data_IF_949649059003
#
_entry.id   IF_949649059003
#
_cell.length_a   1.000
_cell.length_b   1.000
_cell.length_c   1.000
_cell.angle_alpha   90.00
_cell.angle_beta   90.00
_cell.angle_gamma   90.00
#
_symmetry.space_group_name_H-M   'P 1'
#
loop_
_entity.id
_entity.type
_entity.pdbx_description
1 polymer ?
#
# COMPACT_ATOMS: atom_id res chain seq x y z
N UNK A 1 19.88 -49.06 14.40
CA UNK A 1 19.09 -47.16 14.70
C UNK A 1 20.07 -46.00 14.23
N UNK A 2 21.33 -46.21 13.41
CA UNK A 2 21.95 -45.35 12.37
C UNK A 2 22.22 -45.17 11.25
N UNK A 3 20.79 -45.91 10.95
CA UNK A 3 20.69 -45.37 9.00
C UNK A 3 19.96 -43.87 8.88
N UNK A 4 19.08 -43.24 9.88
CA UNK A 4 18.34 -42.36 9.40
C UNK A 4 18.64 -40.77 9.00
N UNK A 5 20.03 -40.34 9.84
CA UNK A 5 20.73 -39.20 9.97
C UNK A 5 21.34 -38.93 8.64
N UNK A 6 22.12 -40.29 7.64
CA UNK A 6 22.71 -40.09 6.77
C UNK A 6 22.09 -39.90 5.31
N UNK A 7 20.47 -39.84 5.28
CA UNK A 7 19.70 -40.27 4.11
C UNK A 7 18.81 -38.25 4.07
N UNK A 8 19.02 -37.85 5.03
CA UNK A 8 18.69 -36.23 4.92
C UNK A 8 19.15 -35.20 3.89
N UNK A 9 20.56 -35.60 4.79
CA UNK A 9 21.92 -34.95 3.21
C UNK A 9 22.20 -35.08 2.10
N UNK A 10 21.90 -36.52 2.22
CA UNK A 10 21.88 -37.24 0.93
C UNK A 10 20.53 -36.98 -0.30
N UNK A 11 19.52 -36.81 -0.34
CA UNK A 11 18.51 -35.93 -0.73
C UNK A 11 18.87 -34.85 -1.42
N UNK A 12 19.28 -33.65 -0.34
CA UNK A 12 19.86 -32.28 -0.99
C UNK A 12 20.78 -32.49 -1.35
N UNK A 13 21.83 -33.28 -2.14
CA UNK A 13 22.56 -33.53 -3.02
C UNK A 13 22.31 -34.12 -4.17
N UNK A 14 21.31 -34.50 -4.51
CA UNK A 14 21.21 -35.27 -6.01
C UNK A 14 20.04 -34.66 -6.90
N UNK A 15 19.20 -33.84 -6.16
CA UNK A 15 18.55 -32.77 -7.11
C UNK A 15 18.88 -31.81 -8.20
N UNK A 16 20.54 -31.89 -8.10
CA UNK A 16 21.18 -30.93 -9.31
C UNK A 16 21.14 -31.50 -10.34
N UNK A 17 20.89 -32.75 -10.61
CA UNK A 17 21.04 -33.32 -12.56
C UNK A 17 19.92 -33.27 -13.27
N UNK A 18 19.45 -31.83 -13.56
CA UNK A 18 18.46 -33.17 -14.78
C UNK A 18 17.06 -31.77 -15.05
N UNK A 19 17.01 -30.55 -15.03
CA UNK A 19 16.74 -29.63 -15.73
C UNK A 19 17.48 -28.25 -16.08
N UNK A 20 18.11 -28.10 -17.20
CA UNK A 20 18.47 -26.24 -17.78
C UNK A 20 17.60 -25.61 -17.37
N UNK A 21 18.00 -25.22 -16.21
CA UNK A 21 17.30 -23.37 -15.86
C UNK A 21 18.34 -22.45 -15.75
N UNK A 22 17.71 -21.84 -16.93
CA UNK A 22 18.65 -20.73 -17.16
C UNK A 22 18.80 -19.32 -15.78
N UNK A 23 19.76 -19.62 -15.39
CA UNK A 23 20.02 -18.79 -14.10
C UNK A 23 20.95 -17.95 -14.44
N UNK A 24 20.79 -16.58 -14.52
CA UNK A 24 21.34 -15.38 -14.99
C UNK A 24 22.74 -15.05 -13.75
N UNK A 25 23.63 -16.02 -14.05
CA UNK A 25 24.64 -15.70 -13.60
C UNK A 25 25.56 -14.17 -13.88
N UNK A 26 25.74 -13.72 -12.94
CA UNK A 26 26.43 -12.28 -12.75
C UNK A 26 25.75 -11.07 -12.17
N UNK A 27 25.19 -11.23 -10.83
CA UNK A 27 24.92 -9.76 -10.41
C UNK A 27 26.10 -8.94 -9.66
N UNK A 28 26.41 -7.69 -10.62
CA UNK A 28 28.14 -6.97 -9.97
C UNK A 28 27.40 -6.05 -9.22
N UNK A 29 27.72 -5.88 -7.74
CA UNK A 29 27.64 -4.88 -7.05
C UNK A 29 27.59 -3.62 -7.65
N UNK A 30 27.33 -2.46 -7.85
CA UNK A 30 28.02 -1.34 -8.21
C UNK A 30 26.34 -0.33 -8.24
N UNK A 31 25.95 -0.04 -7.39
CA UNK A 31 24.77 1.05 -7.56
C UNK A 31 25.78 2.44 -7.55
N UNK A 32 26.12 2.61 -9.12
CA UNK A 32 26.46 4.44 -9.34
C UNK A 32 25.43 5.07 -9.98
N UNK A 33 24.98 5.91 -9.39
CA UNK A 33 24.20 7.29 -9.56
C UNK A 33 24.69 7.95 -11.29
N UNK A 34 23.97 8.04 -11.79
CA UNK A 34 24.26 8.21 -13.31
C UNK A 34 24.30 10.06 -13.19
N UNK A 35 25.40 10.48 -13.75
CA UNK A 35 25.63 11.64 -13.96
C UNK A 35 25.83 11.43 -15.41
N UNK A 36 25.07 12.37 -16.31
CA UNK A 36 24.90 12.67 -17.39
C UNK A 36 26.22 13.52 -17.88
N UNK A 37 27.41 12.55 -19.15
CA UNK A 37 28.26 12.93 -20.07
C UNK A 37 28.01 13.07 -21.36
N UNK A 38 28.25 14.15 -21.87
CA UNK A 38 28.00 14.35 -23.41
C UNK A 38 29.19 13.99 -24.15
N UNK A 39 28.94 13.05 -25.56
CA UNK A 39 29.52 13.21 -26.46
C UNK A 39 30.70 12.51 -26.56
N UNK A 40 31.36 11.78 -27.77
CA UNK A 40 31.76 11.87 -29.14
C UNK A 40 32.03 10.73 -29.90
N UNK A 41 31.94 10.90 -31.11
CA UNK A 41 31.79 9.64 -32.01
C UNK A 41 32.92 9.25 -32.32
N UNK A 42 33.26 7.37 -32.39
CA UNK A 42 34.26 7.48 -33.82
C UNK A 42 33.41 6.04 -34.30
N UNK A 43 33.41 5.33 -35.48
CA UNK A 43 32.97 4.27 -36.05
C UNK A 43 33.81 3.06 -35.72
N UNK A 44 32.74 1.88 -35.60
CA UNK A 44 32.97 0.66 -36.54
C UNK A 44 31.62 -0.07 -36.33
N UNK A 45 30.87 -0.44 -36.95
CA UNK A 45 29.72 -1.63 -37.03
C UNK A 45 29.80 -2.83 -36.44
N UNK A 46 28.92 -2.74 -34.93
CA UNK A 46 28.91 -4.53 -34.64
C UNK A 46 27.20 -3.41 -34.24
N UNK A 47 26.19 -4.13 -34.69
CA UNK A 47 24.93 -4.11 -34.24
C UNK A 47 24.26 -4.80 -33.51
N UNK A 48 25.01 -4.04 -32.21
CA UNK A 48 23.99 -4.56 -30.89
C UNK A 48 22.86 -4.19 -31.16
N UNK A 49 21.46 -4.70 -30.98
CA UNK A 49 20.13 -4.31 -30.62
C UNK A 49 20.32 -3.15 -29.42
N UNK A 50 19.03 -2.16 -29.14
CA UNK A 50 19.43 -2.00 -27.62
C UNK A 50 19.12 -2.56 -26.67
N UNK A 51 20.43 -2.86 -25.87
CA UNK A 51 20.18 -3.11 -24.22
C UNK A 51 18.62 -2.34 -23.85
N UNK A 52 17.62 -3.77 -23.78
CA UNK A 52 16.37 -2.81 -23.25
C UNK A 52 16.73 -2.59 -21.35
N UNK A 53 17.05 -2.12 -20.99
CA UNK A 53 17.29 -1.77 -19.39
C UNK A 53 15.80 -2.20 -19.18
N UNK A 54 15.71 -3.03 -18.06
CA UNK A 54 14.74 -3.19 -17.83
C UNK A 54 14.06 -1.94 -16.70
N UNK A 55 13.39 -1.51 -16.63
CA UNK A 55 12.98 -0.36 -16.26
C UNK A 55 12.12 -0.75 -15.26
N UNK A 56 11.78 -2.07 -15.25
CA UNK A 56 10.38 -2.71 -14.38
C UNK A 56 10.95 -2.95 -12.99
N UNK A 57 12.11 -3.06 -12.65
CA UNK A 57 12.19 -2.94 -11.04
C UNK A 57 13.59 -2.25 -11.18
N UNK A 58 13.55 -1.92 -9.37
CA UNK A 58 14.50 -1.14 -8.59
C UNK A 58 14.83 -1.99 -7.86
N UNK A 59 15.90 -1.38 -6.58
CA UNK A 59 16.52 -2.39 -6.01
C UNK A 59 17.34 -1.45 -5.35
N UNK A 60 17.23 -1.77 -3.70
CA UNK A 60 17.61 -1.18 -2.38
C UNK A 60 18.57 -2.37 -1.90
N UNK A 61 19.43 -1.63 -0.71
CA UNK A 61 19.60 -2.58 0.00
C UNK A 61 19.34 -1.77 1.41
N UNK A 62 18.33 -2.44 2.42
CA UNK A 62 18.28 -2.45 3.85
C UNK A 62 19.29 -3.03 4.82
N UNK A 63 19.66 -2.41 6.10
CA UNK A 63 20.00 -3.01 7.43
C UNK A 63 21.29 -2.61 7.69
N UNK A 64 22.04 -2.77 8.11
CA UNK A 64 23.47 -2.98 8.97
C UNK A 64 24.21 -3.33 7.93
N UNK A 65 25.27 -2.62 7.59
CA UNK A 65 26.63 -3.51 6.64
C UNK A 65 27.07 -4.75 6.75
N UNK A 66 26.66 -5.48 7.91
CA UNK A 66 26.95 -6.85 8.55
C UNK A 66 25.86 -7.78 8.40
N UNK A 67 24.51 -7.32 8.33
CA UNK A 67 23.94 -8.38 7.84
C UNK A 67 22.51 -7.45 6.79
N UNK A 68 22.57 -7.34 5.84
CA UNK A 68 21.76 -6.65 4.48
C UNK A 68 20.89 -7.43 4.23
N UNK A 69 19.86 -6.95 3.66
CA UNK A 69 18.92 -7.37 2.99
C UNK A 69 18.28 -6.68 1.45
N UNK A 70 17.88 -7.49 0.41
CA UNK A 70 17.78 -6.63 -1.00
C UNK A 70 16.00 -6.71 -0.69
N UNK A 71 15.60 -5.37 -1.15
CA UNK A 71 14.08 -4.76 -1.56
C UNK A 71 14.26 -5.10 -2.34
N UNK A 72 13.34 -5.12 -3.58
CA UNK A 72 13.11 -5.29 -4.63
C UNK A 72 11.78 -4.50 -4.28
N UNK A 73 11.46 -3.48 -5.57
CA UNK A 73 10.74 -2.26 -5.83
C UNK A 73 10.09 -2.15 -7.32
N UNK A 74 8.62 -2.62 -7.72
CA UNK A 74 7.98 -1.28 -8.85
C UNK A 74 8.96 -0.85 -9.49
N UNK A 75 9.43 -0.64 -10.68
CA UNK A 75 10.14 0.27 -11.44
C UNK A 75 8.51 1.43 -11.81
N UNK A 76 9.06 2.44 -11.34
CA UNK A 76 8.17 3.80 -11.68
C UNK A 76 7.20 3.62 -10.07
N UNK A 77 7.73 3.43 -9.10
CA UNK A 77 6.48 3.25 -8.04
C UNK A 77 7.38 4.65 -7.29
N UNK A 78 6.01 5.84 -7.04
CA UNK A 78 5.73 6.94 -5.98
C UNK A 78 5.71 6.45 -4.35
N UNK A 79 7.09 6.90 -3.76
CA UNK A 79 7.54 6.62 -2.27
C UNK A 79 6.15 7.46 -2.11
N UNK A 80 5.31 8.41 -2.47
CA UNK A 80 4.38 9.11 -1.68
C UNK A 80 3.13 8.44 -1.66
N UNK A 81 3.12 7.18 -2.23
CA UNK A 81 1.88 6.47 -2.71
C UNK A 81 2.15 4.85 -1.99
N UNK A 82 1.81 4.20 -0.87
CA UNK A 82 2.48 3.24 0.01
C UNK A 82 2.03 1.88 -0.48
N UNK A 83 2.82 0.96 -0.60
CA UNK A 83 2.75 -0.28 -1.72
C UNK A 83 2.61 -1.03 -0.06
N UNK A 84 1.97 -2.24 -0.58
CA UNK A 84 1.94 -3.83 0.68
C UNK A 84 3.50 -3.94 0.34
N UNK A 85 4.40 -4.43 1.67
CA UNK A 85 5.56 -4.92 1.91
C UNK A 85 5.25 -6.52 1.92
N UNK A 86 5.89 -7.44 1.11
CA UNK A 86 5.72 -8.97 1.11
C UNK A 86 7.08 -8.92 1.55
N UNK A 87 7.61 -9.64 2.80
CA UNK A 87 9.11 -10.13 3.65
C UNK A 87 9.30 -11.87 3.11
N UNK A 88 9.65 -12.30 2.37
CA UNK A 88 10.16 -13.64 2.01
C UNK A 88 10.88 -14.05 2.82
N UNK A 89 10.98 -15.45 3.43
CA UNK A 89 11.65 -16.18 4.44
C UNK A 89 12.17 -17.35 4.06
N UNK A 90 13.45 -17.50 3.57
CA UNK A 90 13.95 -19.28 3.34
C UNK A 90 14.12 -20.13 4.32
N UNK A 91 14.05 -21.25 3.56
CA UNK A 91 14.09 -22.07 4.71
C UNK A 91 15.21 -22.70 5.08
N UNK A 92 16.13 -23.30 5.82
CA UNK A 92 17.36 -23.56 6.42
C UNK A 92 17.97 -24.39 5.41
N UNK A 93 19.11 -23.93 5.85
CA UNK A 93 20.05 -23.96 4.57
C UNK A 93 20.33 -23.15 3.16
N UNK A 94 19.05 -22.93 2.83
CA UNK A 94 18.66 -21.52 1.75
C UNK A 94 19.45 -20.37 1.69
N UNK A 95 18.56 -19.24 1.23
CA UNK A 95 19.46 -17.71 0.91
C UNK A 95 17.97 -16.78 0.43
N UNK A 96 17.48 -15.73 0.52
CA UNK A 96 16.91 -14.87 0.45
C UNK A 96 16.43 -15.19 -1.10
N UNK A 97 17.31 -14.71 -2.21
CA UNK A 97 17.19 -15.50 -3.52
C UNK A 97 16.38 -16.55 -3.92
N UNK A 98 17.28 -18.04 -3.49
CA UNK A 98 16.50 -18.42 -3.92
C UNK A 98 15.41 -18.95 -3.33
N UNK A 99 14.95 -18.76 -2.02
CA UNK A 99 13.37 -18.76 -1.61
C UNK A 99 12.46 -17.88 -1.95
N UNK A 100 12.76 -16.87 -2.22
CA UNK A 100 12.00 -15.79 -3.40
C UNK A 100 11.85 -16.31 -4.60
N UNK A 101 12.86 -17.06 -5.09
CA UNK A 101 12.61 -17.30 -6.66
C UNK A 101 11.61 -19.14 -6.51
N UNK A 102 11.93 -20.06 -5.62
CA UNK A 102 11.22 -20.78 -5.60
C UNK A 102 9.47 -20.74 -5.21
N UNK A 103 9.34 -19.11 -4.39
CA UNK A 103 7.90 -19.46 -4.06
C UNK A 103 7.34 -18.46 -5.56
N UNK A 104 8.02 -18.22 -6.28
CA UNK A 104 7.93 -17.57 -7.44
C UNK A 104 7.69 -15.94 -7.02
N UNK A 105 7.98 -15.41 -6.06
CA UNK A 105 7.57 -13.79 -5.61
C UNK A 105 8.07 -13.06 -6.61
N UNK A 106 9.30 -12.80 -7.21
CA UNK A 106 9.70 -11.71 -8.24
C UNK A 106 8.92 -11.46 -9.27
N UNK A 107 8.48 -12.09 -9.98
CA UNK A 107 6.91 -12.07 -11.14
C UNK A 107 6.30 -11.35 -10.40
N UNK A 108 5.96 -11.63 -9.11
CA UNK A 108 4.24 -11.02 -8.21
C UNK A 108 4.29 -9.86 -8.18
N UNK A 109 5.56 -9.16 -8.25
CA UNK A 109 6.08 -7.61 -7.63
C UNK A 109 5.10 -6.87 -8.28
N UNK A 110 5.53 -7.08 -9.54
CA UNK A 110 4.30 -6.62 -10.76
C UNK A 110 3.03 -6.16 -10.91
N UNK A 111 3.04 -7.90 -10.61
CA UNK A 111 1.39 -8.51 -10.93
C UNK A 111 0.41 -8.23 -9.82
N UNK A 112 0.80 -8.05 -8.20
CA UNK A 112 0.34 -7.99 -7.14
C UNK A 112 0.55 -6.50 -6.78
N UNK A 113 1.40 -5.72 -7.16
CA UNK A 113 1.36 -4.42 -6.90
C UNK A 113 2.29 -4.08 -5.50
N UNK A 114 3.28 -4.97 -5.29
CA UNK A 114 3.74 -4.86 -3.99
C UNK A 114 5.38 -4.26 -3.97
N UNK A 115 5.95 -3.94 -2.73
CA UNK A 115 7.63 -4.34 -2.77
C UNK A 115 7.64 -5.42 -1.96
N UNK A 116 8.74 -6.10 -2.44
CA UNK A 116 9.62 -7.39 -2.25
C UNK A 116 10.92 -7.20 -0.94
N UNK A 117 10.79 -8.20 -0.23
CA UNK A 117 12.49 -7.70 0.99
C UNK A 117 12.43 -9.30 0.90
N UNK A 118 13.65 -9.79 0.95
CA UNK A 118 13.96 -10.96 0.75
C UNK A 118 15.22 -11.14 1.25
N UNK A 119 15.09 -10.85 2.55
CA UNK A 119 16.71 -11.02 3.60
C UNK A 119 17.25 -12.43 3.73
N UNK A 120 18.52 -12.79 3.95
CA UNK A 120 19.36 -14.18 4.15
C UNK A 120 18.86 -13.78 5.91
N UNK A 121 19.03 -15.18 6.32
CA UNK A 121 19.51 -16.06 7.64
C UNK A 121 20.10 -16.09 8.26
N UNK A 122 21.08 -15.76 9.65
CA UNK A 122 21.90 -15.82 9.82
C UNK A 122 22.44 -17.09 9.76
N UNK A 123 23.93 -16.82 9.92
CA UNK A 123 24.96 -18.27 9.72
C UNK A 123 25.35 -18.70 10.14
N UNK A 124 24.94 -20.56 10.91
CA UNK A 124 25.52 -21.39 11.58
C UNK A 124 26.86 -21.28 11.12
N UNK A 125 27.78 -22.21 12.61
CA UNK A 125 29.15 -22.61 12.39
C UNK A 125 29.59 -23.09 11.16
N UNK A 126 28.33 -23.57 10.50
CA UNK A 126 28.87 -24.98 9.38
C UNK A 126 28.50 -24.07 8.37
N UNK A 127 28.12 -22.86 7.93
CA UNK A 127 28.30 -21.72 7.06
C UNK A 127 26.61 -22.42 6.24
N UNK A 128 25.38 -22.67 6.99
CA UNK A 128 23.96 -22.67 6.81
C UNK A 128 23.41 -21.59 7.65
N UNK A 129 22.72 -21.00 6.72
CA UNK A 129 21.55 -20.00 7.11
C UNK A 129 20.22 -20.60 7.87
N UNK A 130 19.99 -19.93 8.91
CA UNK A 130 18.65 -20.49 9.55
C UNK A 130 18.16 -18.85 9.78
N UNK A 131 16.59 -19.41 10.47
CA UNK A 131 15.86 -18.15 11.48
C UNK A 131 15.68 -18.56 12.54
N UNK A 132 16.17 -17.78 13.65
CA UNK A 132 15.69 -18.33 15.11
C UNK A 132 14.26 -18.12 15.23
N UNK A 133 13.55 -19.05 14.67
CA UNK A 133 12.59 -19.40 14.70
C UNK A 133 11.68 -20.13 16.30
N UNK A 134 11.24 -20.99 16.73
CA UNK A 134 11.14 -22.04 17.73
C UNK A 134 12.49 -22.79 18.09
N UNK A 135 12.06 -23.13 18.78
CA UNK A 135 13.13 -24.48 19.86
C UNK A 135 12.65 -25.78 18.86
N UNK A 136 11.80 -26.18 18.07
CA UNK A 136 11.85 -27.34 17.26
C UNK A 136 12.41 -26.82 15.53
N UNK A 137 13.31 -25.62 15.33
CA UNK A 137 14.01 -25.05 14.01
C UNK A 137 14.54 -23.74 14.20
N UNK A 138 15.45 -23.60 13.42
CA UNK A 138 16.84 -24.27 13.55
C UNK A 138 17.46 -24.27 13.84
N UNK A 139 17.37 -23.33 15.23
CA UNK A 139 18.95 -23.02 16.09
C UNK A 139 19.58 -24.06 16.41
N UNK A 140 20.50 -24.68 15.71
CA UNK A 140 20.93 -26.09 16.09
C UNK A 140 22.59 -25.72 17.36
N UNK A 141 22.33 -24.60 17.24
CA UNK A 141 23.65 -23.96 18.04
C UNK A 141 23.86 -22.88 18.69
N UNK A 142 22.70 -23.31 19.26
CA UNK A 142 21.86 -21.92 20.61
C UNK A 142 22.62 -20.67 20.31
N UNK A 143 22.48 -20.02 19.27
CA UNK A 143 23.20 -18.41 18.71
C UNK A 143 22.34 -17.99 19.33
N UNK A 144 22.72 -16.93 19.70
CA UNK A 144 22.05 -15.71 20.23
C UNK A 144 21.65 -14.65 19.11
N UNK A 145 20.87 -14.65 18.56
CA UNK A 145 20.16 -14.09 17.43
C UNK A 145 18.56 -13.51 17.89
N UNK A 146 18.94 -11.74 17.50
CA UNK A 146 17.31 -11.58 16.98
C UNK A 146 16.82 -11.28 16.04
N UNK A 147 16.58 -12.52 15.20
CA UNK A 147 15.87 -12.22 14.12
C UNK A 147 14.51 -11.66 13.88
N UNK A 148 13.60 -11.17 15.14
CA UNK A 148 12.38 -10.47 14.73
C UNK A 148 12.35 -9.29 15.04
N UNK A 149 13.56 -8.38 16.19
CA UNK A 149 13.95 -7.07 16.10
C UNK A 149 14.59 -6.64 14.71
N UNK A 150 15.78 -7.57 14.04
CA UNK A 150 16.17 -7.07 12.75
C UNK A 150 15.19 -7.39 11.93
N UNK A 151 14.61 -8.16 11.52
CA UNK A 151 13.49 -8.45 10.45
C UNK A 151 12.89 -6.66 10.55
N UNK A 152 12.17 -6.57 11.85
CA UNK A 152 11.20 -5.28 12.40
C UNK A 152 12.10 -4.11 11.76
N UNK A 153 13.67 -3.69 12.14
CA UNK A 153 14.00 -2.99 11.88
C UNK A 153 14.14 -2.79 10.24
N UNK A 154 14.33 -3.83 9.22
CA UNK A 154 14.33 -3.50 8.18
C UNK A 154 12.63 -3.17 7.51
N UNK A 155 11.73 -3.87 8.02
CA UNK A 155 10.40 -2.67 8.09
C UNK A 155 10.49 -1.59 8.14
N UNK A 156 10.61 -1.27 9.13
CA UNK A 156 10.84 0.48 9.74
C UNK A 156 11.43 0.87 8.38
N UNK A 157 12.94 0.38 7.92
CA UNK A 157 13.72 1.27 7.16
C UNK A 157 12.76 1.07 5.47
N UNK A 158 11.81 0.10 5.19
CA UNK A 158 11.22 -0.08 3.73
C UNK A 158 10.35 1.14 4.08
N UNK A 159 9.37 1.55 5.08
CA UNK A 159 8.26 2.40 5.59
C UNK A 159 8.74 3.71 5.25
N UNK A 160 9.72 4.24 6.31
CA UNK A 160 10.26 5.44 6.17
C UNK A 160 11.01 6.04 4.98
N UNK A 161 11.69 5.20 3.78
CA UNK A 161 12.50 5.63 2.88
C UNK A 161 12.10 4.89 1.29
N UNK A 162 11.32 3.97 1.63
CA UNK A 162 10.37 3.46 0.40
C UNK A 162 9.12 3.09 -0.19
N UNK A 163 8.58 3.63 0.88
CA UNK A 163 6.97 3.71 0.84
C UNK A 163 6.14 2.14 0.97
N UNK A 164 6.53 1.82 1.74
CA UNK A 164 5.87 0.39 2.18
C UNK A 164 4.87 0.79 3.45
N UNK A 165 3.45 0.46 2.97
CA UNK A 165 2.52 0.51 3.82
C UNK A 165 2.93 -0.45 5.27
N UNK A 166 2.59 0.57 6.40
CA UNK A 166 2.94 -0.05 7.34
C UNK A 166 1.62 -0.86 8.25
N UNK A 167 0.47 -0.99 7.07
CA UNK A 167 -0.61 -1.72 7.75
C UNK A 167 -0.61 -2.85 6.36
N UNK A 168 -0.01 -2.94 5.48
CA UNK A 168 0.17 -3.71 4.30
C UNK A 168 1.33 -4.27 4.49
N UNK A 169 1.63 -5.12 5.92
CA UNK A 169 2.94 -5.94 6.04
C UNK A 169 2.82 -7.57 5.76
N UNK A 170 3.32 -8.15 4.92
CA UNK A 170 3.02 -9.81 4.70
C UNK A 170 4.14 -10.45 4.73
N UNK A 171 4.43 -12.00 5.79
CA UNK A 171 5.25 -12.89 5.85
C UNK A 171 4.67 -13.78 4.98
N UNK A 172 5.89 -14.20 4.43
CA UNK A 172 5.58 -15.30 3.08
C UNK A 172 6.96 -16.28 3.42
N UNK A 173 6.89 -17.31 4.13
CA UNK A 173 8.10 -18.17 4.75
C UNK A 173 7.82 -19.89 3.95
N UNK A 174 8.60 -20.49 3.87
CA UNK A 174 9.29 -21.87 3.37
C UNK A 174 9.83 -22.74 4.76
N UNK A 175 9.38 -23.91 4.86
CA UNK A 175 9.93 -24.36 6.00
C UNK A 175 10.40 -23.65 7.79
N UNK A 176 11.74 -23.45 7.42
CA UNK A 176 12.29 -22.53 8.23
C UNK A 176 11.75 -21.42 8.59
N UNK A 177 11.59 -20.55 7.43
CA UNK A 177 11.08 -19.33 6.93
C UNK A 177 9.31 -19.43 7.59
N UNK A 178 8.66 -20.55 7.33
CA UNK A 178 7.52 -20.58 7.61
C UNK A 178 7.45 -20.85 9.26
N UNK A 179 8.32 -21.54 9.82
CA UNK A 179 8.30 -21.12 11.53
C UNK A 179 8.44 -19.70 12.07
N UNK A 180 9.11 -19.18 11.29
CA UNK A 180 9.58 -17.49 11.24
C UNK A 180 9.10 -16.68 11.20
N UNK A 181 7.78 -16.85 10.41
CA UNK A 181 5.99 -16.30 9.99
C UNK A 181 5.72 -16.56 11.39
N UNK A 182 5.18 -17.45 11.82
CA UNK A 182 4.64 -17.89 13.07
C UNK A 182 4.98 -17.04 14.22
N UNK A 183 6.26 -16.87 14.50
CA UNK A 183 6.98 -16.48 15.29
C UNK A 183 6.79 -14.69 15.24
N UNK A 184 6.74 -14.55 14.05
CA UNK A 184 6.43 -12.97 13.76
C UNK A 184 4.91 -12.54 14.19
N UNK A 185 4.41 -13.30 13.60
CA UNK A 185 3.19 -13.06 13.68
C UNK A 185 2.39 -13.30 15.77
N UNK A 186 3.47 -14.05 16.33
CA UNK A 186 3.31 -13.78 17.90
C UNK A 186 3.41 -12.43 18.54
N UNK A 187 4.94 -12.15 17.83
CA UNK A 187 5.78 -11.17 18.85
C UNK A 187 5.35 -9.81 17.88
N UNK A 188 4.85 -9.95 16.47
CA UNK A 188 4.58 -8.58 16.44
C UNK A 188 3.35 -8.50 15.65
N UNK A 189 2.55 -9.09 16.03
CA UNK A 189 0.96 -9.32 15.48
C UNK A 189 -0.04 -8.08 14.84
N UNK A 190 0.49 -7.04 15.63
CA UNK A 190 -0.01 -5.61 15.51
C UNK A 190 0.59 -5.06 14.65
N UNK A 191 1.42 -5.52 14.06
CA UNK A 191 2.14 -5.15 13.18
C UNK A 191 2.33 -5.79 11.46
N UNK A 192 1.94 -6.41 11.40
CA UNK A 192 1.68 -7.41 9.90
C UNK A 192 0.44 -7.71 9.66
N UNK A 193 -0.12 -7.66 8.75
CA UNK A 193 -1.88 -7.59 8.25
C UNK A 193 -1.46 -9.23 8.01
N UNK A 194 -0.67 -10.00 7.50
CA UNK A 194 -0.70 -11.50 7.62
C UNK A 194 0.30 -12.45 7.31
N UNK A 195 0.17 -13.59 7.38
CA UNK A 195 1.21 -14.57 7.62
C UNK A 195 1.16 -15.77 6.01
N UNK A 196 2.19 -16.25 5.24
CA UNK A 196 1.95 -17.20 4.83
C UNK A 196 2.78 -18.44 4.73
N UNK A 197 2.60 -19.40 5.90
CA UNK A 197 3.51 -20.45 6.44
C UNK A 197 3.30 -21.44 5.27
N UNK A 198 4.49 -21.82 4.55
CA UNK A 198 4.13 -22.66 4.00
C UNK A 198 5.76 -23.93 4.20
N UNK A 199 4.77 -25.31 4.55
CA UNK A 199 5.40 -26.37 5.14
C UNK A 199 6.30 -26.30 6.17
N UNK A 200 5.90 -25.14 7.12
CA UNK A 200 6.25 -24.52 8.42
C UNK A 200 5.36 -24.87 10.27
N UNK A 201 6.24 -24.81 11.14
CA UNK A 201 4.94 -24.70 11.88
C UNK A 201 4.90 -23.73 13.04
N UNK A 202 4.03 -23.51 14.26
CA UNK A 202 3.98 -22.93 15.55
C UNK A 202 4.86 -23.44 16.61
N UNK A 203 4.44 -22.66 18.07
CA UNK A 203 5.45 -23.03 18.89
C UNK A 203 4.92 -24.31 19.61
N UNK A 204 5.29 -25.82 20.55
CA UNK A 204 4.86 -26.61 20.94
C UNK A 204 3.69 -26.02 22.08
N UNK A 205 4.09 -25.25 22.83
CA UNK A 205 3.03 -24.45 24.16
C UNK A 205 3.00 -23.30 23.41
N UNK A 206 2.07 -22.97 22.13
CA UNK A 206 1.60 -21.89 21.91
C UNK A 206 1.14 -20.77 22.92
N UNK A 207 0.36 -20.97 23.30
CA UNK A 207 -0.38 -19.84 24.51
C UNK A 207 0.73 -19.63 25.23
N UNK A 208 1.97 -20.66 25.82
CA UNK A 208 2.91 -20.12 26.54
C UNK A 208 4.07 -18.93 25.46
N UNK A 209 4.33 -19.64 24.73
CA UNK A 209 5.36 -18.95 23.93
C UNK A 209 5.31 -17.95 22.70
N UNK A 210 3.71 -18.28 22.24
CA UNK A 210 3.12 -16.97 21.66
C UNK A 210 2.69 -15.83 22.26
N UNK A 211 2.92 -14.52 22.21
CA UNK A 211 2.23 -13.57 22.77
C UNK A 211 1.04 -12.92 21.90
N UNK A 212 -0.33 -12.56 22.62
CA UNK A 212 -0.88 -11.75 22.19
C UNK A 212 -0.91 -10.67 21.74
N UNK A 213 -0.64 -9.96 20.63
CA UNK A 213 0.03 -8.80 20.32
C UNK A 213 -0.59 -8.13 18.52
N UNK A 214 -1.57 -9.68 18.26
CA UNK A 214 -2.76 -8.96 17.40
C UNK A 214 -3.53 -10.10 16.83
N UNK A 215 -3.70 -9.87 15.55
CA UNK A 215 -4.74 -10.94 15.05
C UNK A 215 -4.56 -10.76 13.23
N UNK A 216 -3.40 -10.93 13.26
CA UNK A 216 -2.94 -11.90 11.51
C UNK A 216 -3.60 -12.26 11.26
N UNK A 217 -3.83 -12.20 9.42
CA UNK A 217 -4.51 -12.90 8.53
C UNK A 217 -3.40 -14.07 9.24
N UNK A 218 -3.80 -15.63 8.71
CA UNK A 218 -3.37 -16.89 9.23
C UNK A 218 -3.14 -17.53 7.89
N UNK A 219 -2.57 -17.95 6.99
CA UNK A 219 -2.53 -18.85 5.94
C UNK A 219 -1.24 -20.20 6.63
N UNK A 220 -1.75 -21.34 6.90
CA UNK A 220 -0.49 -22.24 6.78
C UNK A 220 -1.32 -23.70 5.47
N UNK A 221 -0.20 -23.16 4.53
CA UNK A 221 -0.09 -24.53 2.99
C UNK A 221 1.01 -25.06 3.58
N UNK A 222 0.19 -26.24 3.85
CA UNK A 222 1.26 -27.70 3.89
C UNK A 222 1.02 -28.98 2.94
N UNK A 223 1.83 -29.76 2.44
CA UNK A 223 1.71 -30.85 1.59
C UNK A 223 1.66 -32.01 2.65
N UNK A 224 0.08 -32.88 2.44
CA UNK A 224 0.02 -34.14 3.34
C UNK A 224 1.21 -34.78 3.39
N UNK A 225 1.99 -35.38 2.43
CA UNK A 225 3.12 -35.84 2.02
C UNK A 225 4.55 -35.63 2.49
N UNK A 226 4.23 -34.41 3.19
CA UNK A 226 5.93 -33.86 3.77
C UNK A 226 6.75 -34.87 4.60
N UNK A 227 7.86 -35.29 4.46
CA UNK A 227 8.73 -36.06 4.90
C UNK A 227 9.62 -35.18 5.87
N UNK A 228 9.61 -34.07 5.97
CA UNK A 228 11.08 -33.34 6.05
C UNK A 228 9.93 -32.74 7.79
N UNK A 229 8.85 -32.01 7.29
CA UNK A 229 7.89 -31.41 8.75
C UNK A 229 6.95 -31.87 8.21
N UNK A 230 6.31 -32.94 9.49
CA UNK A 230 5.18 -33.80 9.11
C UNK A 230 4.18 -32.65 9.21
N UNK A 231 3.11 -33.52 8.27
CA UNK A 231 1.85 -32.54 8.54
C UNK A 231 1.19 -33.18 10.02
N UNK A 232 0.92 -33.91 10.39
CA UNK A 232 0.91 -34.21 11.51
C UNK A 232 1.43 -33.65 12.61
N UNK A 233 2.39 -33.20 12.73
CA UNK A 233 3.67 -32.57 13.64
C UNK A 233 4.65 -33.81 13.91
N UNK A 234 5.59 -33.41 14.77
CA UNK A 234 6.57 -34.58 14.95
C UNK A 234 7.79 -33.44 16.11
N UNK A 235 8.71 -34.47 16.22
CA UNK A 235 9.80 -33.84 16.95
C UNK A 235 10.87 -33.90 15.94
N UNK A 236 11.40 -32.21 16.32
CA UNK A 236 13.06 -32.19 15.18
C UNK A 236 14.26 -32.62 16.04
N UNK A 237 15.13 -33.20 16.50
CA UNK A 237 16.17 -33.50 16.84
C UNK A 237 17.03 -32.91 16.40
N UNK A 238 17.97 -32.31 18.18
CA UNK A 238 18.88 -31.30 17.87
C UNK A 238 19.92 -32.48 17.71
N UNK A 239 21.08 -32.17 17.16
CA UNK A 239 22.15 -33.24 16.77
C UNK A 239 23.29 -33.11 18.02
N UNK A 240 23.33 -31.78 18.31
CA UNK A 240 24.54 -31.24 19.44
C UNK A 240 24.00 -31.80 20.80
N UNK A 241 22.92 -31.45 21.44
CA UNK A 241 22.54 -31.41 22.87
C UNK A 241 21.63 -32.34 23.15
N UNK A 242 20.74 -33.71 22.35
CA UNK A 242 20.43 -34.49 22.03
C UNK A 242 18.78 -34.60 22.91
N UNK A 243 18.29 -32.98 22.89
CA UNK A 243 17.20 -32.89 22.81
C UNK A 243 16.30 -33.01 21.71
N UNK A 244 14.62 -33.19 21.65
CA UNK A 244 14.17 -33.45 21.21
C UNK A 244 12.92 -32.64 21.07
N UNK A 245 12.73 -31.51 20.13
CA UNK A 245 11.75 -30.01 20.44
C UNK A 245 10.38 -30.72 19.53
N UNK A 246 9.78 -30.80 20.08
CA UNK A 246 7.94 -31.12 19.71
C UNK A 246 7.43 -29.69 18.39
N UNK A 247 7.08 -29.86 17.52
CA UNK A 247 6.29 -29.00 16.85
C UNK A 247 5.14 -29.33 16.41
N UNK A 248 3.41 -28.73 16.44
CA UNK A 248 2.41 -29.40 16.09
C UNK A 248 2.20 -29.47 14.62
N UNK A 249 1.11 -30.29 14.52
CA UNK A 249 1.04 -30.58 13.01
C UNK A 249 0.23 -29.91 12.48
N UNK A 250 -0.13 -29.42 10.71
CA UNK A 250 -0.77 -28.24 10.17
C UNK A 250 -1.67 -27.64 10.77
N UNK A 251 -3.09 -28.75 10.78
CA UNK A 251 -4.20 -28.46 11.46
C UNK A 251 -3.94 -28.29 13.13
N UNK A 252 -3.32 -28.62 13.71
CA UNK A 252 -3.19 -28.07 15.29
C UNK A 252 -2.54 -26.91 15.45
N UNK A 253 -1.67 -26.44 14.51
CA UNK A 253 -0.80 -24.71 13.81
C UNK A 253 -2.29 -23.89 14.24
N UNK A 254 -2.90 -24.22 12.97
CA UNK A 254 -4.16 -22.91 12.60
C UNK A 254 -5.27 -23.27 13.62
N UNK A 255 -5.52 -24.50 14.13
CA UNK A 255 -6.41 -24.35 15.04
C UNK A 255 -5.71 -23.46 16.42
N UNK A 256 -4.85 -23.68 17.02
CA UNK A 256 -3.87 -22.68 17.72
C UNK A 256 -4.33 -21.16 17.23
N UNK A 257 -4.10 -20.97 16.46
CA UNK A 257 -4.64 -19.32 16.04
C UNK A 257 -6.03 -19.40 15.55
N UNK A 258 -6.94 -20.12 15.07
CA UNK A 258 -8.43 -19.71 15.58
C UNK A 258 -8.93 -19.72 16.84
N UNK A 259 -8.29 -20.56 17.90
CA UNK A 259 -8.76 -20.70 18.98
C UNK A 259 -8.33 -19.09 19.45
N UNK A 260 -7.44 -18.48 19.35
CA UNK A 260 -6.92 -17.32 19.53
C UNK A 260 -7.48 -15.83 19.12
N UNK A 261 -8.03 -16.21 18.08
CA UNK A 261 -8.51 -15.31 16.52
C UNK A 261 -10.06 -14.97 17.09
N UNK A 262 -10.43 -16.19 17.80
CA UNK A 262 -12.05 -16.41 18.51
C UNK A 262 -12.89 -16.79 17.07
N UNK A 263 -12.54 -17.74 16.46
CA UNK A 263 -13.09 -18.19 15.43
C UNK A 263 -14.12 -19.46 15.80
N UNK A 264 -15.01 -19.57 14.73
CA UNK A 264 -15.49 -20.83 14.41
C UNK A 264 -14.82 -22.36 14.48
N UNK A 265 -15.10 -22.94 15.59
CA UNK A 265 -13.95 -24.12 15.75
C UNK A 265 -14.52 -25.14 14.12
N UNK A 266 -14.94 -25.08 13.17
CA UNK A 266 -15.35 -26.13 12.69
C UNK A 266 -14.30 -25.08 11.21
N UNK A 267 -14.36 -26.22 10.30
CA UNK A 267 -13.45 -25.87 9.27
C UNK A 267 -14.16 -25.39 7.82
N UNK A 268 -14.71 -24.49 7.18
CA UNK A 268 -15.28 -24.54 6.19
C UNK A 268 -14.50 -24.53 4.83
N UNK A 269 -15.00 -25.33 3.78
CA UNK A 269 -14.50 -26.18 2.86
C UNK A 269 -14.83 -24.25 1.48
N UNK A 270 -13.63 -23.96 1.31
CA UNK A 270 -14.30 -22.77 0.59
C UNK A 270 -13.84 -22.52 -0.84
N UNK A 271 -13.56 -24.31 -1.46
CA UNK A 271 -13.25 -25.09 -2.53
C UNK A 271 -11.83 -25.06 -2.61
N UNK A 272 -11.47 -25.20 -3.98
CA UNK A 272 -10.10 -26.28 -4.31
C UNK A 272 -9.45 -25.12 -5.32
N UNK A 273 -7.87 -25.89 -5.26
CA UNK A 273 -6.89 -24.97 -5.99
C UNK A 273 -5.92 -25.71 -6.69
N UNK A 274 -5.44 -25.87 -7.77
CA UNK A 274 -4.19 -26.32 -7.98
C UNK A 274 -2.92 -25.99 -8.27
N UNK A 275 -2.21 -26.34 -6.99
CA UNK A 275 -1.03 -25.98 -6.48
C UNK A 275 0.30 -26.22 -6.61
N UNK A 276 0.41 -27.78 -7.02
CA UNK A 276 1.43 -28.76 -6.93
C UNK A 276 1.34 -29.69 -8.93
N UNK A 277 1.88 -29.35 -9.78
CA UNK A 277 2.01 -29.56 -10.98
C UNK A 277 2.31 -31.13 -11.00
N UNK A 278 2.74 -32.09 -10.10
CA UNK A 278 2.65 -33.54 -9.95
C UNK A 278 1.26 -34.11 -9.70
N UNK A 279 0.12 -33.70 -8.99
CA UNK A 279 -0.65 -34.29 -8.14
C UNK A 279 -1.79 -33.91 -9.42
N UNK A 280 -1.78 -33.40 -10.25
CA UNK A 280 -2.51 -32.92 -10.86
C UNK A 280 -4.20 -32.20 -10.52
N UNK A 281 -5.11 -31.86 -11.49
CA UNK A 281 -5.97 -30.89 -11.10
C UNK A 281 -6.57 -31.26 -9.62
N UNK A 282 -6.74 -29.26 -8.56
CA UNK A 282 -7.39 -29.11 -7.95
C UNK A 282 -6.94 -30.12 -6.88
N UNK A 283 -5.91 -29.98 -6.29
CA UNK A 283 -4.73 -30.75 -5.35
C UNK A 283 -5.16 -30.42 -4.32
N UNK A 284 -5.09 -29.25 -3.91
CA UNK A 284 -5.60 -28.24 -3.04
C UNK A 284 -6.46 -28.03 -2.15
N UNK A 285 -6.80 -28.41 -1.22
CA UNK A 285 -8.18 -28.27 -0.54
C UNK A 285 -8.43 -26.78 0.06
N UNK A 286 -8.72 -25.66 -0.13
CA UNK A 286 -8.89 -24.29 0.93
C UNK A 286 -9.33 -24.79 2.14
N UNK A 287 -8.96 -24.50 3.11
CA UNK A 287 -10.06 -24.99 4.86
C UNK A 287 -10.28 -23.77 5.24
N UNK A 288 -10.47 -23.33 5.90
CA UNK A 288 -10.81 -21.83 6.41
C UNK A 288 -11.72 -21.81 7.92
N UNK A 289 -11.48 -21.26 9.37
CA UNK A 289 -12.37 -21.00 10.05
C UNK A 289 -12.89 -19.58 10.17
N UNK A 290 -14.27 -19.46 10.18
CA UNK A 290 -15.11 -18.05 10.01
C UNK A 290 -15.12 -17.36 11.37
N UNK A 291 -16.04 -16.27 11.09
CA UNK A 291 -16.27 -15.46 11.96
C UNK A 291 -15.24 -15.47 13.53
N UNK A 292 -13.81 -15.14 12.65
CA UNK A 292 -12.91 -14.40 13.60
C UNK A 292 -13.60 -13.34 14.48
N UNK A 293 -12.44 -13.18 14.88
CA UNK A 293 -12.68 -11.15 15.70
C UNK A 293 -12.14 -10.37 14.68
N UNK A 294 -12.57 -8.88 14.72
CA UNK A 294 -11.72 -8.31 14.30
C UNK A 294 -11.51 -8.09 12.26
N UNK A 295 -12.62 -9.68 11.86
CA UNK A 295 -12.47 -10.18 10.25
C UNK A 295 -11.57 -10.44 9.75
N UNK A 296 -10.41 -10.91 10.88
CA UNK A 296 -8.89 -11.52 10.37
C UNK A 296 -9.71 -13.16 10.11
N UNK A 297 -8.54 -13.51 8.98
CA UNK A 297 -8.69 -14.89 8.13
C UNK A 297 -8.12 -16.07 8.99
N UNK A 298 -8.18 -16.92 9.36
CA UNK A 298 -7.22 -18.10 9.70
C UNK A 298 -7.44 -19.35 9.06
N UNK A 299 -6.29 -20.54 7.87
CA UNK A 299 -6.93 -20.93 6.97
C UNK A 299 -5.77 -21.82 6.93
N UNK A 300 -5.93 -23.19 6.64
CA UNK A 300 -5.34 -24.32 6.12
C UNK A 300 -5.67 -24.65 4.89
N UNK A 301 -4.74 -24.19 3.42
CA UNK A 301 -4.28 -25.08 2.27
C UNK A 301 -3.88 -26.35 2.21
N UNK A 302 -4.52 -27.00 2.36
CA UNK A 302 -3.71 -28.52 2.17
C UNK A 302 -3.43 -28.92 1.01
N UNK A 303 -2.09 -29.47 0.77
CA UNK A 303 -2.13 -30.23 -0.85
C UNK A 303 -1.84 -31.61 -0.62
N UNK A 304 -2.93 -32.36 -1.05
CA UNK A 304 -3.38 -33.54 -0.79
C UNK A 304 -1.83 -34.38 -1.98
N UNK A 305 -1.43 -35.15 -1.06
CA UNK A 305 0.29 -36.26 -1.33
C UNK A 305 1.15 -34.92 -1.79
N UNK A 306 0.98 -33.76 -1.46
CA UNK A 306 2.24 -32.76 -1.75
C UNK A 306 3.05 -33.31 -0.91
N UNK A 307 4.33 -32.44 -1.10
CA UNK A 307 5.85 -32.95 -0.59
C UNK A 307 6.18 -31.60 0.34
N UNK A 308 7.62 -31.30 1.11
CA UNK A 308 8.15 -30.58 1.47
C UNK A 308 8.14 -29.10 0.85
N UNK A 309 8.45 -29.80 -0.54
CA UNK A 309 8.81 -28.34 -1.66
C UNK A 309 7.96 -29.30 -2.88
N UNK A 310 6.67 -29.09 -3.42
CA UNK A 310 6.39 -29.52 -4.47
C UNK A 310 6.55 -28.41 -5.94
N UNK A 311 6.54 -28.94 -6.81
CA UNK A 311 6.36 -27.81 -8.00
C UNK A 311 5.66 -27.27 -8.28
N UNK A 312 5.54 -25.72 -7.65
CA UNK A 312 4.28 -24.91 -7.84
C UNK A 312 3.90 -24.92 -9.33
N UNK A 313 2.75 -24.80 -9.47
CA UNK A 313 2.27 -24.11 -10.93
C UNK A 313 2.42 -22.51 -11.34
N UNK A 314 3.30 -22.34 -12.18
CA UNK A 314 3.42 -21.27 -12.25
C UNK A 314 3.18 -19.53 -11.97
N UNK A 315 3.03 -19.09 -11.39
CA UNK A 315 2.55 -18.00 -10.43
C UNK A 315 1.28 -18.09 -9.92
N UNK A 316 0.90 -19.04 -9.23
CA UNK A 316 -0.29 -19.66 -8.71
C UNK A 316 -0.14 -19.49 -7.02
N UNK A 317 0.81 -19.89 -6.69
CA UNK A 317 1.25 -19.26 -5.27
C UNK A 317 1.10 -18.10 -5.00
N UNK A 318 2.37 -17.27 -5.02
CA UNK A 318 1.86 -15.82 -4.65
C UNK A 318 0.80 -14.80 -5.39
N UNK A 319 -0.19 -15.52 -6.74
CA UNK A 319 -1.29 -14.79 -6.75
C UNK A 319 -2.63 -14.91 -6.35
N UNK A 320 -2.03 -15.98 -5.61
CA UNK A 320 -3.59 -16.23 -4.54
C UNK A 320 -3.22 -16.36 -2.97
N UNK A 321 -1.74 -16.32 -2.67
CA UNK A 321 -1.59 -16.60 -1.13
C UNK A 321 -1.27 -15.10 -0.72
N UNK A 322 -0.58 -14.15 -1.90
CA UNK A 322 -0.30 -13.20 -1.08
C UNK A 322 -1.77 -11.71 -0.96
N UNK A 323 -2.79 -12.29 -2.08
CA UNK A 323 -4.10 -11.16 -1.90
C UNK A 323 -4.54 -11.93 -0.69
N UNK A 324 -4.66 -13.45 -0.25
CA UNK A 324 -5.80 -13.89 0.86
C UNK A 324 -4.99 -13.37 1.94
N UNK A 325 -3.95 -13.00 2.13
CA UNK A 325 -2.68 -12.91 3.38
C UNK A 325 -2.91 -10.94 3.38
N UNK A 326 -3.72 -10.58 2.22
CA UNK A 326 -3.55 -9.05 2.51
C UNK A 326 -5.43 -8.92 2.49
N UNK A 327 -6.19 -9.78 2.70
CA UNK A 327 -7.44 -9.41 2.94
C UNK A 327 -8.21 -8.65 4.00
N UNK A 328 -8.84 -7.84 3.49
CA UNK A 328 -8.88 -6.28 4.60
C UNK A 328 -8.19 -5.38 4.39
N UNK A 329 -6.87 -5.86 4.16
CA UNK A 329 -6.35 -4.63 3.75
C UNK A 329 -6.66 -3.87 2.73
N UNK A 330 -7.06 -2.59 3.26
CA UNK A 330 -7.56 -1.02 2.51
C UNK A 330 -6.44 -0.10 2.32
N UNK A 331 -5.83 0.42 1.24
CA UNK A 331 -5.01 0.88 0.53
C UNK A 331 -5.34 2.60 1.32
N UNK A 332 -4.56 3.30 1.82
CA UNK A 332 -4.52 4.57 2.13
C UNK A 332 -3.63 5.64 0.76
N UNK A 333 -4.28 5.77 -0.34
CA UNK A 333 -2.86 5.81 -1.14
C UNK A 333 -2.10 7.54 -1.16
N UNK A 334 -2.82 8.15 -0.71
CA UNK A 334 -2.00 9.11 -0.20
C UNK A 334 -1.45 9.66 0.83
N UNK A 335 -1.58 8.92 2.22
CA UNK A 335 -1.01 8.61 3.61
C UNK A 335 -2.12 9.94 4.02
N UNK A 336 -3.02 9.85 4.04
CA UNK A 336 -3.53 11.14 4.57
C UNK A 336 -4.14 10.83 5.94
N UNK A 337 -4.36 9.24 6.18
CA UNK A 337 -5.39 8.88 7.08
C UNK A 337 -6.55 8.06 6.67
N UNK A 338 -6.90 8.82 5.95
CA UNK A 338 -8.57 8.11 5.13
C UNK A 338 -7.95 6.71 4.15
N UNK A 339 -8.86 5.99 4.10
CA UNK A 339 -8.57 5.03 3.13
C UNK A 339 -9.11 4.60 2.00
N UNK A 340 -8.31 4.14 0.65
CA UNK A 340 -9.45 4.59 -0.68
C UNK A 340 -10.78 4.28 -0.91
N UNK A 341 -11.57 3.30 0.11
CA UNK A 341 -13.03 3.10 -0.09
C UNK A 341 -13.71 3.80 1.12
N UNK A 342 -13.03 5.20 1.54
CA UNK A 342 -13.84 5.72 2.55
C UNK A 342 -13.25 7.39 1.87
N UNK A 343 -12.41 7.61 0.71
CA UNK A 343 -11.89 8.37 0.08
C UNK A 343 -11.88 8.78 -1.58
N UNK A 344 -12.73 9.92 -1.40
CA UNK A 344 -13.16 10.53 -2.97
C UNK A 344 -11.75 11.06 -3.65
N UNK A 345 -11.06 11.40 -2.94
CA UNK A 345 -10.09 12.07 -3.37
C UNK A 345 -8.29 11.22 -3.69
N UNK A 346 -8.48 9.98 -3.14
CA UNK A 346 -7.50 8.68 -3.18
C UNK A 346 -5.58 9.29 -3.67
N UNK A 347 -5.88 10.09 -4.00
CA UNK A 347 -4.29 10.79 -4.68
C UNK A 347 -3.96 12.28 -4.11
N UNK A 348 -4.75 12.56 -3.41
CA UNK A 348 -5.08 14.46 -2.68
C UNK A 348 -4.88 14.18 -1.19
N UNK A 349 -3.10 14.05 -0.31
CA UNK A 349 -3.34 13.97 0.68
C UNK A 349 -4.18 15.09 1.54
N UNK A 350 -4.61 16.29 0.75
CA UNK A 350 -5.29 17.40 1.78
C UNK A 350 -6.53 17.24 1.72
N UNK A 351 -7.58 16.38 0.74
CA UNK A 351 -8.88 16.43 0.51
C UNK A 351 -9.40 15.05 0.64
N UNK A 352 -10.43 14.32 1.17
CA UNK A 352 -10.93 13.41 1.49
C UNK A 352 -12.63 13.11 1.57
N UNK A 353 -12.93 14.11 1.25
CA UNK A 353 -14.36 14.67 1.23
C UNK A 353 -14.78 15.29 0.17
N UNK A 354 -16.06 15.27 -0.62
CA UNK A 354 -16.69 16.07 -1.10
C UNK A 354 -18.57 16.01 -1.33
N UNK A 355 -18.81 16.94 -0.10
CA UNK A 355 -20.06 16.45 0.07
C UNK A 355 -20.77 16.81 -0.72
N UNK A 356 -20.70 17.90 -1.53
CA UNK A 356 -22.10 18.17 -2.77
C UNK A 356 -21.68 17.43 -4.65
N UNK A 357 -20.51 17.11 -4.19
CA UNK A 357 -20.28 16.30 -5.53
C UNK A 357 -19.64 17.39 -6.88
N UNK A 358 -19.44 17.80 -6.69
CA UNK A 358 -18.92 18.68 -7.40
C UNK A 358 -17.76 18.99 -8.43
N UNK A 359 -16.62 18.10 -7.73
CA UNK A 359 -15.31 17.71 -7.71
C UNK A 359 -14.23 18.53 -7.33
N UNK A 360 -14.57 19.18 -6.36
CA UNK A 360 -13.67 20.04 -5.59
C UNK A 360 -14.19 19.31 -3.80
N UNK A 361 -12.66 19.66 -3.46
CA UNK A 361 -12.33 18.81 -2.12
C UNK A 361 -13.26 19.33 -0.86
N UNK A 362 -14.01 19.10 0.30
CA UNK A 362 -14.49 20.20 1.03
C UNK A 362 -13.33 21.22 1.70
N UNK A 363 -12.52 20.63 1.84
CA UNK A 363 -11.05 21.43 2.64
C UNK A 363 -10.78 22.92 1.72
N UNK A 364 -10.81 22.87 0.35
CA UNK A 364 -10.36 23.09 -0.79
C UNK A 364 -11.14 24.45 -1.16
N UNK A 365 -12.84 23.81 -0.91
CA UNK A 365 -13.88 24.31 -1.50
C UNK A 365 -14.29 25.44 -0.08
N UNK A 366 -14.83 26.31 -0.85
CA UNK A 366 -15.58 27.67 0.25
C UNK A 366 -17.13 27.29 0.23
N UNK A 367 -17.65 26.59 -0.52
CA UNK A 367 -19.28 25.96 -0.54
C UNK A 367 -19.40 25.11 -0.22
N UNK A 368 -18.95 23.78 0.65
CA UNK A 368 -19.08 22.55 0.48
C UNK A 368 -20.51 21.93 0.40
N UNK A 369 -21.32 22.21 0.46
CA UNK A 369 -22.64 22.04 0.84
C UNK A 369 -23.16 22.73 -0.42
N UNK A 370 -22.72 23.54 -1.93
CA UNK A 370 -23.58 24.11 -2.72
C UNK A 370 -22.95 23.49 -4.36
N UNK A 371 -23.09 22.80 -4.94
CA UNK A 371 -22.70 22.34 -6.35
C UNK A 371 -22.58 23.34 -7.27
N UNK A 372 -22.57 24.58 -7.19
CA UNK A 372 -22.94 25.78 -8.11
C UNK A 372 -21.39 26.39 -7.53
N UNK A 373 -21.33 26.34 -6.61
CA UNK A 373 -19.94 27.38 -6.04
C UNK A 373 -19.16 26.88 -5.53
N UNK A 374 -17.89 26.72 -6.14
CA UNK A 374 -16.60 26.56 -5.27
C UNK A 374 -15.71 27.69 -4.51
N UNK A 375 -15.75 28.79 -4.98
CA UNK A 375 -14.93 29.58 -4.57
C UNK A 375 -15.95 31.00 -3.93
N UNK A 376 -14.71 31.77 -3.40
CA UNK A 376 -15.66 33.13 -3.19
C UNK A 376 -13.73 34.45 -2.59
N UNK A 377 -13.86 34.87 -3.93
CA UNK A 377 -12.59 35.51 -4.19
C UNK A 377 -12.58 36.80 -3.47
N UNK A 378 -13.75 37.24 -2.83
CA UNK A 378 -13.73 38.56 -1.90
C UNK A 378 -14.06 38.57 -0.88
N UNK A 379 -14.44 37.51 -0.10
CA UNK A 379 -14.98 36.55 0.95
C UNK A 379 -16.03 37.04 1.82
N UNK A 380 -16.96 37.54 1.24
CA UNK A 380 -18.07 37.79 1.42
C UNK A 380 -19.26 37.24 1.42
N UNK A 381 -19.27 35.78 1.63
CA UNK A 381 -19.99 34.49 1.50
C UNK A 381 -20.84 34.46 0.27
N UNK A 382 -20.78 35.47 -1.11
CA UNK A 382 -21.86 35.20 -1.81
C UNK A 382 -20.25 34.17 -2.98
N UNK A 383 -21.02 33.48 -3.27
CA UNK A 383 -19.94 32.08 -4.78
C UNK A 383 -19.68 33.13 -5.67
N UNK A 384 -18.61 32.55 -6.26
CA UNK A 384 -17.72 33.66 -7.51
C UNK A 384 -18.50 33.70 -8.84
N UNK A 385 -19.51 32.47 -8.52
CA UNK A 385 -20.46 32.36 -10.11
C UNK A 385 -21.95 33.31 -9.89
N UNK A 386 -22.32 33.40 -8.43
CA UNK A 386 -23.42 34.28 -8.00
C UNK A 386 -23.57 35.42 -7.91
N UNK A 387 -22.00 36.26 -7.85
CA UNK A 387 -22.08 36.88 -7.68
C UNK A 387 -21.54 38.24 -8.88
N UNK A 388 -22.46 39.20 -8.95
CA UNK A 388 -22.05 40.00 -10.05
C UNK A 388 -20.48 40.96 -9.36
N UNK A 389 -20.19 41.07 -9.18
CA UNK A 389 -18.89 41.84 -8.57
C UNK A 389 -17.80 40.72 -8.05
N UNK A 390 -17.04 39.84 -7.81
CA UNK A 390 -16.47 38.89 -7.46
C UNK A 390 -15.16 39.10 -6.82
N UNK A 391 -15.03 40.42 -6.72
CA UNK A 391 -13.97 41.47 -6.26
C UNK A 391 -14.23 42.08 -5.64
N UNK A 392 -15.29 42.63 -4.86
CA UNK A 392 -15.76 43.58 -4.34
C UNK A 392 -16.58 42.82 -3.04
N UNK A 393 -16.04 42.85 -1.93
CA UNK A 393 -16.58 42.35 -0.39
C UNK A 393 -18.04 43.11 -0.04
N UNK A 394 -18.11 44.03 -0.68
CA UNK A 394 -19.15 45.50 -0.30
C UNK A 394 -20.73 44.85 -1.78
N UNK A 395 -20.11 44.22 -2.52
CA UNK A 395 -21.51 44.01 -3.40
C UNK A 395 -21.38 43.15 -4.09
N UNK A 396 -22.56 42.28 -4.03
CA UNK A 396 -22.89 41.15 -5.00
C UNK A 396 -23.70 41.11 -5.86
N UNK A 397 -24.45 42.02 -5.89
CA UNK A 397 -25.48 42.41 -6.82
C UNK A 397 -25.60 43.82 -7.59
N UNK A 398 -25.85 43.06 -9.11
CA UNK A 398 -25.53 44.31 -10.04
C UNK A 398 -27.11 44.14 -11.18
N UNK A 399 -28.15 44.74 -10.68
CA UNK A 399 -29.31 44.35 -10.91
C UNK A 399 -29.51 44.45 -12.67
N UNK A 400 -29.06 45.84 -12.63
CA UNK A 400 -29.46 46.45 -14.34
C UNK A 400 -28.13 45.85 -15.54
N UNK A 401 -26.86 45.60 -14.42
CA UNK A 401 -25.85 44.91 -15.33
C UNK A 401 -24.77 46.24 -15.89
N UNK A 402 -24.74 47.45 -15.49
CA UNK A 402 -23.54 48.42 -16.20
C UNK A 402 -22.70 48.62 -15.24
N UNK A 403 -22.58 47.56 -14.12
CA UNK A 403 -20.94 47.48 -13.43
C UNK A 403 -20.91 48.33 -12.23
N UNK A 404 -21.99 48.72 -11.96
CA UNK A 404 -21.46 49.41 -10.34
C UNK A 404 -23.24 48.46 -9.62
N UNK A 405 -22.78 47.94 -8.26
CA UNK A 405 -23.42 47.26 -7.49
C UNK A 405 -24.18 47.87 -6.93
N UNK A 406 -25.42 47.24 -6.31
CA UNK A 406 -26.57 47.79 -5.84
C UNK A 406 -26.65 48.64 -4.85
N UNK A 407 -25.56 48.53 -4.27
CA UNK A 407 -25.20 48.92 -2.58
C UNK A 407 -24.56 50.35 -3.04
N UNK A 408 -23.82 50.66 -4.31
CA UNK A 408 -23.30 51.39 -4.56
C UNK A 408 -23.75 52.61 -5.46
N UNK A 409 -24.97 52.02 -6.41
CA UNK A 409 -25.58 53.06 -7.29
C UNK A 409 -26.89 53.26 -6.62
N UNK A 410 -26.92 54.50 -7.03
CA UNK A 410 -27.98 55.53 -7.12
C UNK A 410 -29.82 54.95 -7.40
N UNK A 411 -29.23 54.52 -9.07
CA UNK A 411 -30.60 53.78 -9.72
C UNK A 411 -30.36 52.40 -9.92
N UNK A 412 -30.48 51.41 -9.05
CA UNK A 412 -29.59 49.75 -8.97
C UNK A 412 -30.56 49.18 -10.63
N UNK A 413 -31.80 50.06 -11.06
CA UNK A 413 -32.83 49.47 -11.57
C UNK A 413 -32.50 50.14 -13.01
N UNK A 414 -31.22 51.20 -13.41
CA UNK A 414 -31.31 51.90 -14.37
C UNK A 414 -29.86 51.82 -15.02
N UNK A 415 -29.62 51.21 -16.12
CA UNK A 415 -28.10 51.17 -16.76
C UNK A 415 -27.21 52.42 -17.29
N UNK A 416 -28.39 53.34 -17.17
CA UNK A 416 -27.75 54.72 -17.70
C UNK A 416 -27.39 55.84 -16.81
N UNK A 417 -27.66 55.07 -15.34
CA UNK A 417 -27.56 56.44 -13.95
C UNK A 417 -26.81 55.51 -13.25
N UNK A 418 -25.96 56.10 -12.57
CA UNK A 418 -24.98 55.29 -11.51
C UNK A 418 -25.31 55.84 -10.48
N UNK A 419 -24.99 57.29 -10.39
CA UNK A 419 -24.71 58.51 -9.10
C UNK A 419 -26.10 59.36 -8.97
N UNK A 420 -26.35 59.99 -8.13
CA UNK A 420 -27.32 60.94 -7.79
C UNK A 420 -26.50 62.18 -6.91
N UNK A 421 -25.75 62.79 -7.43
CA UNK A 421 -24.91 64.10 -6.77
C UNK A 421 -25.71 64.77 -5.44
N UNK A 422 -26.50 65.13 -5.87
CA UNK A 422 -27.31 66.01 -5.08
C UNK A 422 -28.35 65.88 -4.33
N UNK A 423 -28.78 64.69 -4.46
CA UNK A 423 -30.03 63.42 -4.08
C UNK A 423 -31.85 64.21 -4.19
N UNK A 424 -31.52 64.42 -5.70
CA UNK A 424 -33.15 64.85 -5.98
C UNK A 424 -33.43 64.16 -6.90
N UNK A 425 -32.89 62.78 -6.96
CA UNK A 425 -33.70 61.80 -7.40
C UNK A 425 -34.24 61.82 -8.59
N UNK A 426 -33.28 62.62 -9.81
CA UNK A 426 -32.36 62.78 -11.29
C UNK A 426 -31.30 61.83 -11.28
N UNK A 427 -30.71 61.28 -12.21
CA UNK A 427 -29.51 60.69 -11.88
C UNK A 427 -28.95 61.81 -12.49
N UNK A 428 -27.57 61.63 -12.20
CA UNK A 428 -26.24 62.81 -12.99
C UNK A 428 -26.41 62.98 -14.51
N UNK A 429 -26.53 61.69 -15.00
CA UNK A 429 -26.22 61.67 -16.50
C UNK A 429 -27.72 62.15 -17.41
N UNK A 430 -28.78 62.58 -16.18
CA UNK A 430 -29.96 62.80 -16.76
C UNK A 430 -30.24 64.45 -16.54
N UNK A 431 -29.88 64.62 -15.54
CA UNK A 431 -30.24 65.99 -14.91
C UNK A 431 -28.78 67.42 -15.65
N UNK A 432 -29.37 68.43 -15.73
CA UNK A 432 -28.58 68.98 -16.64
C UNK A 432 -28.05 70.06 -15.71
N UNK A 433 -28.17 69.93 -14.39
CA UNK A 433 -27.60 70.73 -12.79
C UNK A 433 -27.42 69.90 -12.16
N UNK A 434 -26.63 68.89 -12.29
CA UNK A 434 -26.30 67.47 -10.99
C UNK A 434 -26.08 68.03 -9.82
N UNK A 435 -25.41 69.13 -9.26
CA UNK A 435 -25.24 69.77 -8.26
C UNK A 435 -25.80 70.35 -7.61
N UNK A 436 -27.06 70.78 -7.95
CA UNK A 436 -28.33 71.57 -7.34
C UNK A 436 -29.46 70.88 -7.55
N UNK A 437 -30.07 70.13 -6.52
CA UNK A 437 -31.21 69.50 -5.88
C UNK A 437 -32.80 70.57 -5.92
N UNK A 438 -32.66 71.63 -6.66
CA UNK A 438 -34.08 72.46 -7.04
C UNK A 438 -34.32 72.05 -8.60
N UNK A 439 -33.08 71.83 -9.32
CA UNK A 439 -33.03 71.65 -10.81
C UNK A 439 -32.67 70.73 -11.50
N UNK A 440 -33.63 70.45 -12.42
CA UNK A 440 -32.54 68.87 -12.85
C UNK A 440 -33.23 69.26 -14.74
N UNK A 441 -33.67 70.37 -14.98
CA UNK A 441 -33.59 70.70 -16.83
C UNK A 441 -33.26 71.96 -16.91
N UNK A 442 -32.73 71.84 -17.87
CA UNK A 442 -32.26 73.48 -18.34
C UNK A 442 -32.47 73.24 -19.94
N UNK A 443 -34.08 73.78 -20.63
CA UNK A 443 -34.72 73.61 -21.51
C UNK A 443 -33.72 74.37 -22.39
N UNK A 444 -33.31 75.36 -22.43
CA UNK A 444 -32.99 76.17 -23.35
C UNK A 444 -31.31 76.30 -23.38
N UNK A 445 -30.54 75.92 -22.46
CA UNK A 445 -29.24 75.19 -22.60
C UNK A 445 -27.99 76.68 -21.74
N UNK A 446 -29.10 77.30 -21.40
CA UNK A 446 -28.45 78.96 -20.60
C UNK A 446 -27.39 78.40 -19.38
N UNK A 447 -27.70 77.82 -18.85
CA UNK A 447 -27.23 77.41 -17.52
C UNK A 447 -27.71 77.27 -15.96
N UNK A 448 -29.29 78.17 -16.30
CA UNK A 448 -30.01 78.55 -15.27
C UNK A 448 -30.86 77.63 -15.29
N UNK A 449 -31.10 77.14 -14.68
CA UNK A 449 -32.49 75.57 -14.51
C UNK A 449 -33.97 76.04 -14.92
N UNK A 450 -35.04 75.14 -15.20
CA UNK A 450 -35.76 75.75 -15.73
C UNK A 450 -37.07 76.24 -14.74
N UNK A 451 -36.74 75.96 -12.95
CA UNK A 451 -37.24 75.87 -12.15
C UNK A 451 -37.15 77.81 -11.51
N UNK A 452 -36.23 77.88 -11.89
CA UNK A 452 -35.53 79.01 -11.74
C UNK A 452 -35.03 80.22 -12.43
N UNK A 453 -35.66 79.86 -13.66
CA UNK A 453 -35.55 80.60 -15.00
C UNK A 453 -37.02 81.48 -15.18
N UNK A 454 -36.94 82.68 -15.91
CA UNK A 454 -38.22 83.19 -15.41
C UNK A 454 -38.42 82.90 -17.23
N UNK A 455 -37.94 82.60 -18.17
CA UNK A 455 -37.91 82.57 -19.64
C UNK A 455 -37.00 81.23 -19.82
N UNK A 456 -38.30 79.89 -19.47
CA UNK A 456 -36.74 78.68 -19.64
C UNK A 456 -37.08 77.83 -20.84
N UNK A 457 -37.74 78.68 -22.32
CA UNK A 457 -37.57 78.44 -23.60
C UNK A 457 -37.01 79.61 -24.40
N UNK A 458 -36.06 79.86 -23.97
CA UNK A 458 -35.58 81.86 -24.57
C UNK A 458 -34.31 82.11 -24.17
#
# INVERSE_FOLDING_TARGET
MHLRVVLVSLLLGHMALGSSWHVPTEFSSNVETSTMMTGSSDDSDEEYGPIEYDDQYNYATLGPSNRTATLMIPGGHDYERPLPLVVSLHGYSSNGNWGASYLDLFDSVLHNEHLLLYPDGTMNPTALRFWNATPACCNYWDQEVDDVDWLIGMIDEAVSLYGADPDGIVFVGHSNGGFMSHRMACEQGNRIRGIVSFAGSTFDSFDENCADTGHPNILQVHGTFDLVIYYEGGYDHDPWDNEWNYYPGAESTVESWANRSGCDSDYTNMGELDLDTPAGVNDTDMLEHLNCVEGNRVALWRINEGSHAPAFVEGQFPNTTIPWALSGFIRDSDGDGVRDDEDVFQYDPNEWADSDGDGVGDNSDAFPDDPLETSDSDGDGVGDNSDALPDDPSEWADSDGDGVGDNSDAFPDDPLETSDSDGDGVGDNSDALPDDPSEWADSDGDGVGDNSDAFPDD
#
